data_IF_521259087324
#
_entry.id   IF_521259087324
#
_cell.length_a   1.000
_cell.length_b   1.000
_cell.length_c   1.000
_cell.angle_alpha   90.00
_cell.angle_beta   90.00
_cell.angle_gamma   90.00
#
_symmetry.space_group_name_H-M   'P 1'
#
loop_
_entity.id
_entity.type
_entity.pdbx_description
1 polymer ?
#
# COMPACT_ATOMS: atom_id res chain seq x y z
N UNK A 1 5.95 -0.84 14.94
CA UNK A 1 5.34 0.86 14.21
C UNK A 1 6.57 1.28 13.29
N UNK A 2 7.03 1.96 13.18
CA UNK A 2 7.94 2.60 12.42
C UNK A 2 8.89 1.60 11.24
N UNK A 3 9.70 1.34 12.40
CA UNK A 3 10.74 0.17 11.92
C UNK A 3 10.26 -0.65 10.95
N UNK A 4 9.18 -1.41 11.34
CA UNK A 4 8.14 -2.31 11.00
C UNK A 4 7.60 -1.83 9.11
N UNK A 5 7.44 -0.68 8.65
CA UNK A 5 6.81 0.25 7.84
C UNK A 5 8.43 0.17 7.13
N UNK A 6 9.28 0.97 7.72
CA UNK A 6 10.71 0.67 6.79
C UNK A 6 11.18 -0.45 6.12
N UNK A 7 11.18 -1.91 7.15
CA UNK A 7 11.77 -3.08 6.67
C UNK A 7 10.92 -3.11 5.64
N UNK A 8 9.34 -3.41 5.64
CA UNK A 8 8.16 -3.69 4.55
C UNK A 8 8.88 -3.30 2.97
N UNK A 9 8.72 -1.58 3.14
CA UNK A 9 8.97 -1.08 2.06
C UNK A 9 10.45 -1.01 1.49
N UNK A 10 11.33 -1.41 2.40
CA UNK A 10 12.90 -1.48 1.96
C UNK A 10 12.42 -3.24 1.02
N UNK A 11 12.20 -3.93 1.61
CA UNK A 11 12.34 -5.53 1.42
C UNK A 11 11.39 -5.40 -0.25
N UNK A 12 9.81 -4.74 -0.20
CA UNK A 12 8.89 -4.63 -1.25
C UNK A 12 9.57 -4.12 -2.55
N UNK A 13 10.68 -2.93 -2.18
CA UNK A 13 10.68 -2.12 -3.52
C UNK A 13 12.52 -2.56 -3.61
N UNK A 14 13.12 -3.16 -2.82
CA UNK A 14 14.38 -3.87 -2.75
C UNK A 14 15.66 -2.72 -2.84
N UNK A 15 15.04 -1.87 -1.79
CA UNK A 15 16.04 -0.42 -1.49
C UNK A 15 17.52 -0.87 -1.02
N UNK A 16 18.28 0.01 -1.63
CA UNK A 16 19.91 -0.23 -0.91
C UNK A 16 20.18 -0.23 -0.02
N UNK A 17 19.16 0.69 0.45
CA UNK A 17 19.02 1.57 2.08
C UNK A 17 17.90 1.36 3.08
N UNK A 18 17.97 1.68 4.18
CA UNK A 18 16.77 1.86 4.65
C UNK A 18 16.35 3.08 4.46
N UNK A 19 14.87 3.66 4.26
CA UNK A 19 14.03 5.24 3.89
C UNK A 19 13.99 5.67 4.95
N UNK A 20 14.40 6.80 5.26
CA UNK A 20 14.06 7.52 6.65
C UNK A 20 12.22 7.47 7.10
N UNK A 21 12.28 7.50 8.09
CA UNK A 21 10.52 7.69 8.51
C UNK A 21 9.47 8.08 7.87
N UNK A 22 9.41 9.20 7.16
CA UNK A 22 8.58 10.00 6.62
C UNK A 22 8.50 9.77 4.53
N UNK A 23 9.76 9.58 4.70
CA UNK A 23 9.81 8.53 3.10
C UNK A 23 8.99 7.44 2.95
N UNK A 24 9.27 6.03 4.19
CA UNK A 24 9.15 4.89 4.02
C UNK A 24 7.44 5.11 3.88
N UNK A 25 6.71 5.62 4.91
CA UNK A 25 5.34 6.28 5.12
C UNK A 25 4.47 6.72 3.77
N UNK A 26 5.35 7.57 2.62
CA UNK A 26 4.73 7.98 1.74
C UNK A 26 5.00 6.79 0.72
N UNK A 27 5.75 5.53 0.71
CA UNK A 27 5.95 5.06 -0.30
C UNK A 27 5.23 3.95 0.02
N UNK A 28 4.86 3.87 1.10
CA UNK A 28 3.74 2.41 1.99
C UNK A 28 2.46 2.69 1.18
N UNK A 29 1.76 4.45 1.38
CA UNK A 29 0.94 5.05 0.58
C UNK A 29 0.25 4.71 -0.41
N UNK A 30 1.62 4.67 -1.25
CA UNK A 30 1.73 4.42 -2.36
C UNK A 30 1.49 3.30 -3.24
N UNK A 31 2.56 2.83 -2.43
CA UNK A 31 2.44 0.81 -2.70
C UNK A 31 0.82 0.54 -2.40
N UNK A 32 -0.49 1.19 -1.29
CA UNK A 32 -1.35 0.12 -0.75
C UNK A 32 -2.50 0.99 -1.48
N UNK A 33 -1.96 2.21 -2.46
CA UNK A 33 -2.95 2.76 -3.48
C UNK A 33 -2.94 1.64 -4.67
N UNK A 34 -1.58 1.89 -5.14
CA UNK A 34 -1.42 0.56 -6.55
C UNK A 34 -2.32 -0.68 -6.31
N UNK A 35 -2.18 -1.29 -5.11
CA UNK A 35 -2.67 -2.63 -4.53
C UNK A 35 -4.22 -2.39 -4.97
N UNK A 36 -4.43 -1.56 -4.10
CA UNK A 36 -6.17 -1.22 -4.04
C UNK A 36 -6.73 -0.79 -5.47
N UNK A 37 -6.08 -0.40 -5.94
CA UNK A 37 -6.50 0.01 -7.48
C UNK A 37 -6.14 -0.94 -8.32
N UNK A 38 -5.50 -1.49 -8.17
CA UNK A 38 -5.41 -3.32 -8.91
C UNK A 38 -6.17 -4.30 -8.55
N UNK A 39 -6.52 -3.75 -7.20
CA UNK A 39 -7.98 -5.22 -6.56
C UNK A 39 -9.43 -4.77 -7.51
N UNK A 40 -9.12 -3.37 -7.25
CA UNK A 40 -10.94 -2.84 -7.84
C UNK A 40 -10.77 -3.41 -9.47
N UNK A 41 -9.46 -3.38 -9.86
CA UNK A 41 -9.58 -3.45 -11.29
C UNK A 41 -9.91 -4.94 -11.19
N UNK A 42 -9.33 -5.72 -10.71
CA UNK A 42 -9.75 -7.26 -10.95
C UNK A 42 -11.09 -7.83 -10.08
N UNK A 43 -11.39 -6.92 -9.51
CA UNK A 43 -12.88 -7.36 -8.89
C UNK A 43 -13.92 -7.02 -9.81
N UNK A 44 -13.52 -6.08 -10.79
CA UNK A 44 -14.52 -5.45 -11.96
C UNK A 44 -15.39 -6.37 -12.61
N UNK A 45 -16.02 -6.96 -12.15
CA UNK A 45 -17.77 -7.83 -12.43
C UNK A 45 -18.76 -7.28 -11.22
N UNK A 46 -18.34 -6.51 -10.25
CA UNK A 46 -19.18 -6.44 -8.84
C UNK A 46 -18.71 -5.15 -8.28
N UNK A 47 -18.38 -3.75 -8.65
CA UNK A 47 -17.67 -2.92 -7.95
C UNK A 47 -17.57 -2.79 -6.55
N UNK A 48 -16.52 -2.74 -5.84
CA UNK A 48 -15.99 -2.72 -4.29
C UNK A 48 -17.33 -1.61 -3.83
N UNK A 49 -18.21 -2.08 -3.29
CA UNK A 49 -19.38 -1.17 -2.71
C UNK A 49 -18.73 -0.48 -1.10
N UNK A 50 -17.69 0.43 -1.55
CA UNK A 50 -17.67 1.23 -0.40
C UNK A 50 -18.60 2.31 0.08
N UNK A 51 -19.28 1.36 0.93
CA UNK A 51 -20.10 2.21 1.72
C UNK A 51 -19.29 3.02 3.01
N UNK A 52 -19.08 3.87 2.50
CA UNK A 52 -18.34 5.14 3.81
C UNK A 52 -16.88 4.06 4.03
N UNK A 53 -16.11 3.41 3.65
CA UNK A 53 -14.47 3.22 3.56
C UNK A 53 -14.68 1.58 4.37
N UNK A 54 -16.00 1.11 4.12
CA UNK A 54 -15.97 -0.56 4.76
C UNK A 54 -16.21 -1.83 3.08
N UNK A 55 -15.43 -2.48 3.15
CA UNK A 55 -15.50 -3.75 2.20
C UNK A 55 -16.56 -4.34 2.70
N UNK A 56 -17.71 -4.75 2.22
CA UNK A 56 -18.70 -5.77 2.17
C UNK A 56 -18.80 -6.95 1.61
#
# INVERSE_FOLDING_TARGET
EKIQVQHMVRTLLTLPANPQADAADALAIAITHCHVSQNALRVGGGGLNLARGRLR
#
